data_IF_411405561660
#
_entry.id   IF_411405561660
#
_cell.length_a   1.000
_cell.length_b   1.000
_cell.length_c   1.000
_cell.angle_alpha   90.00
_cell.angle_beta   90.00
_cell.angle_gamma   90.00
#
_symmetry.space_group_name_H-M   'P 1'
#
loop_
_entity.id
_entity.type
_entity.pdbx_description
1 polymer ?
#
# COMPACT_ATOMS: atom_id res chain seq x y z
N UNK A 1 1.08 -20.26 7.43
CA UNK A 1 1.91 -19.07 7.23
C UNK A 1 1.30 -17.72 6.39
N UNK A 2 0.22 -16.47 7.00
CA UNK A 2 -0.40 -16.04 6.17
C UNK A 2 0.37 -15.12 5.33
N UNK A 3 0.09 -15.44 3.81
CA UNK A 3 1.42 -15.36 2.83
C UNK A 3 0.24 -13.57 2.29
N UNK A 4 1.28 -12.59 2.95
CA UNK A 4 0.69 -11.07 2.28
C UNK A 4 1.59 -10.58 1.19
N UNK A 5 0.95 -9.68 0.47
CA UNK A 5 1.47 -8.95 -0.53
C UNK A 5 1.30 -7.63 -0.19
N UNK A 6 2.28 -6.40 -0.26
CA UNK A 6 2.51 -5.04 -0.29
C UNK A 6 2.40 -4.76 -2.22
N UNK A 7 1.09 -3.93 -2.19
CA UNK A 7 1.10 -3.39 -3.30
C UNK A 7 1.33 -1.87 -3.16
N UNK A 8 1.84 -1.57 -4.14
CA UNK A 8 2.71 0.03 -4.15
C UNK A 8 1.81 0.55 -5.21
N UNK A 9 1.36 1.72 -5.32
CA UNK A 9 0.86 2.44 -6.59
C UNK A 9 1.69 4.00 -6.38
N UNK A 10 2.93 4.00 -6.83
CA UNK A 10 3.78 5.47 -6.83
C UNK A 10 3.88 6.09 -7.79
N UNK A 11 3.38 7.85 -7.33
CA UNK A 11 2.67 8.54 -8.19
C UNK A 11 4.33 9.51 -8.26
N UNK A 12 4.22 10.86 -8.70
CA UNK A 12 5.52 11.25 -8.60
C UNK A 12 5.48 12.08 -7.13
N UNK A 13 4.55 12.13 -6.77
CA UNK A 13 4.58 12.67 -5.23
C UNK A 13 3.61 12.23 -4.26
N UNK A 14 3.41 11.33 -4.61
CA UNK A 14 2.44 10.32 -3.53
C UNK A 14 2.66 8.93 -3.87
N UNK A 15 2.26 7.85 -2.72
CA UNK A 15 2.14 6.38 -2.93
C UNK A 15 0.77 6.17 -1.64
N UNK A 16 0.30 5.57 -2.47
CA UNK A 16 -0.80 4.67 -2.28
C UNK A 16 -0.17 3.54 -2.03
N UNK A 17 -1.01 2.62 -0.80
CA UNK A 17 -0.17 1.09 -0.26
C UNK A 17 -1.13 0.69 0.08
N UNK A 18 -1.11 -0.70 0.24
CA UNK A 18 -2.27 -1.92 0.66
C UNK A 18 -1.68 -3.14 0.88
N UNK A 19 -1.40 -3.59 2.38
CA UNK A 19 -1.67 -4.79 2.26
C UNK A 19 -2.28 -5.60 2.40
N UNK A 20 -2.51 -6.95 1.41
CA UNK A 20 -3.10 -7.92 1.05
C UNK A 20 -3.00 -9.43 1.20
N UNK A 21 -3.46 -9.85 2.76
CA UNK A 21 -4.11 -11.53 2.28
C UNK A 21 -3.98 -12.07 1.16
N UNK A 22 -3.12 -12.96 0.24
CA UNK A 22 -3.22 -13.98 -0.29
C UNK A 22 -4.43 -15.11 -0.34
N UNK A 23 -4.88 -15.31 0.70
CA UNK A 23 -5.10 -16.61 0.72
C UNK A 23 -6.90 -16.19 1.05
N UNK A 24 -7.22 -15.16 1.10
CA UNK A 24 -8.73 -14.07 1.57
C UNK A 24 -8.75 -12.99 0.64
N UNK A 25 -7.82 -12.66 -0.11
CA UNK A 25 -7.69 -11.46 -1.08
C UNK A 25 -8.06 -10.53 -0.39
N UNK A 26 -8.34 -10.13 0.61
CA UNK A 26 -8.62 -9.27 1.88
C UNK A 26 -7.26 -8.08 1.94
N UNK A 27 -7.73 -6.99 2.14
CA UNK A 27 -6.72 -5.46 2.23
C UNK A 27 -6.74 -5.54 4.21
N UNK A 28 -5.57 -5.88 4.35
CA UNK A 28 -5.21 -6.04 6.10
C UNK A 28 -4.97 -4.26 6.78
N UNK A 29 -4.25 -3.94 5.53
CA UNK A 29 -3.97 -2.50 5.88
C UNK A 29 -3.82 -1.53 4.97
N UNK A 30 -4.09 -0.42 4.28
CA UNK A 30 -3.99 0.64 3.59
C UNK A 30 -3.73 1.77 4.48
N UNK A 31 -2.84 2.46 3.36
CA UNK A 31 -2.69 4.20 3.47
C UNK A 31 -2.12 5.00 2.30
N UNK A 32 -1.92 6.48 2.46
CA UNK A 32 -1.99 7.17 1.26
C UNK A 32 -0.88 7.95 2.15
N UNK A 33 0.88 8.10 1.13
CA UNK A 33 1.52 9.15 1.88
C UNK A 33 1.11 10.11 0.38
N UNK A 34 1.50 11.57 1.23
CA UNK A 34 1.69 13.18 -0.37
C UNK A 34 2.39 14.01 -0.21
N UNK A 35 1.80 14.81 -1.16
CA UNK A 35 3.42 15.72 -0.45
C UNK A 35 4.69 15.75 -0.13
N UNK A 36 4.84 14.26 -0.43
CA UNK A 36 6.47 13.66 -0.77
C UNK A 36 7.33 14.85 -1.77
N UNK A 37 8.30 15.06 -0.93
CA UNK A 37 9.14 16.81 -1.74
C UNK A 37 8.50 17.81 -1.39
N UNK A 38 7.52 18.32 -0.57
CA UNK A 38 7.15 19.02 -0.52
C UNK A 38 7.24 19.95 1.07
N UNK A 39 7.64 21.12 1.58
CA UNK A 39 8.25 21.15 3.05
C UNK A 39 6.84 21.02 4.27
#
# INVERSE_FOLDING_TARGET
MAKTVLVINSGSSSIKYQLVDLESGEGIASGLVEKIGEP
#
